data_IF_262775489197
#
_entry.id   IF_262775489197
#
_cell.length_a   1.000
_cell.length_b   1.000
_cell.length_c   1.000
_cell.angle_alpha   90.00
_cell.angle_beta   90.00
_cell.angle_gamma   90.00
#
_symmetry.space_group_name_H-M   'P 1'
#
loop_
_entity.id
_entity.type
_entity.pdbx_description
1 polymer ?
#
# COMPACT_ATOMS: atom_id res chain seq x y z
N UNK A 1 6.80 -7.58 -21.08
CA UNK A 1 5.93 -8.10 -21.47
C UNK A 1 4.59 -6.77 -21.53
N UNK A 2 4.49 -6.15 -22.57
CA UNK A 2 3.28 -5.90 -23.01
C UNK A 2 2.17 -5.80 -23.62
N UNK A 3 1.31 -6.13 -22.38
CA UNK A 3 -0.05 -7.02 -22.61
C UNK A 3 -0.67 -6.51 -23.78
N UNK A 4 -1.05 -4.78 -24.36
CA UNK A 4 -1.97 -4.36 -25.12
C UNK A 4 -1.53 -2.70 -24.90
N UNK A 5 -1.56 -1.88 -25.74
CA UNK A 5 -2.26 -0.06 -25.41
C UNK A 5 -2.80 -0.13 -24.89
N UNK A 6 -2.76 1.17 -23.78
CA UNK A 6 -3.93 1.58 -22.82
C UNK A 6 -4.59 2.38 -24.28
N UNK A 7 -6.23 1.82 -23.60
CA UNK A 7 -6.96 3.20 -24.82
C UNK A 7 -6.73 4.65 -23.96
N UNK A 8 -6.68 5.91 -24.89
CA UNK A 8 -6.79 6.77 -24.41
C UNK A 8 -7.85 7.33 -23.65
N UNK A 9 -7.35 8.14 -22.88
CA UNK A 9 -8.27 8.32 -21.62
C UNK A 9 -8.17 7.70 -20.43
N UNK A 10 -7.19 6.17 -20.67
CA UNK A 10 -7.07 5.47 -19.46
C UNK A 10 -5.87 5.21 -18.63
N UNK A 11 -5.60 4.60 -17.93
CA UNK A 11 -4.15 4.14 -17.33
C UNK A 11 -3.69 5.02 -16.20
N UNK A 12 -2.50 5.25 -15.80
CA UNK A 12 -1.93 5.98 -14.97
C UNK A 12 -1.77 7.71 -14.72
N UNK A 13 -2.64 8.18 -14.29
CA UNK A 13 -3.56 9.63 -13.86
C UNK A 13 -2.18 10.29 -13.49
N UNK A 14 -1.93 9.92 -12.37
CA UNK A 14 -1.12 10.38 -11.07
C UNK A 14 -0.35 9.69 -10.08
N UNK A 15 1.39 10.02 -9.96
CA UNK A 15 1.53 8.97 -8.66
C UNK A 15 2.45 9.70 -7.71
N UNK A 16 2.70 9.10 -6.87
CA UNK A 16 3.99 9.51 -5.67
C UNK A 16 4.35 8.48 -5.11
N UNK A 17 5.73 8.56 -4.98
CA UNK A 17 7.00 7.95 -4.26
C UNK A 17 7.51 8.67 -3.26
N UNK A 18 7.55 7.89 -2.12
CA UNK A 18 8.25 8.85 -0.86
C UNK A 18 8.96 7.72 -0.03
N UNK A 19 9.73 8.04 0.86
CA UNK A 19 10.90 7.22 1.39
C UNK A 19 11.20 8.23 2.72
N UNK A 20 10.92 7.87 4.18
CA UNK A 20 11.36 8.35 5.12
C UNK A 20 11.98 7.68 6.21
N UNK A 21 13.48 7.22 5.97
CA UNK A 21 14.67 6.60 6.01
C UNK A 21 14.86 6.80 8.22
N UNK A 22 15.12 5.57 8.81
CA UNK A 22 15.59 6.17 10.38
C UNK A 22 16.70 5.24 10.60
N UNK A 23 17.58 6.47 11.64
CA UNK A 23 18.80 5.46 12.16
C UNK A 23 18.47 4.20 12.57
N UNK A 24 17.05 4.44 13.73
CA UNK A 24 16.66 2.93 14.54
C UNK A 24 15.66 2.67 13.20
N UNK A 25 15.18 1.28 12.53
CA UNK A 25 14.19 1.12 11.53
C UNK A 25 13.07 0.14 12.71
N UNK A 26 11.84 1.14 12.32
CA UNK A 26 10.73 0.68 13.09
C UNK A 26 10.52 -0.65 12.61
N UNK A 27 10.72 -1.14 11.54
CA UNK A 27 10.47 -2.50 10.71
C UNK A 27 11.66 -3.16 9.87
N UNK A 28 12.01 -4.36 10.41
CA UNK A 28 13.58 -4.78 10.09
C UNK A 28 13.70 -5.78 10.18
N UNK A 29 14.52 -6.88 9.34
CA UNK A 29 15.55 -8.26 9.73
C UNK A 29 16.79 -7.81 9.91
N UNK A 30 17.01 -7.94 11.34
CA UNK A 30 18.22 -7.45 12.04
C UNK A 30 19.93 -7.77 11.06
N UNK A 31 19.66 -9.53 10.86
CA UNK A 31 20.75 -10.21 10.51
C UNK A 31 20.82 -10.93 8.82
N UNK A 32 21.48 -11.70 8.39
CA UNK A 32 21.25 -12.38 6.74
C UNK A 32 21.54 -11.44 5.58
N UNK A 33 21.89 -10.18 6.21
CA UNK A 33 22.85 -9.45 4.60
C UNK A 33 23.85 -9.04 5.44
N UNK A 34 24.71 -8.54 4.30
CA UNK A 34 26.41 -8.17 4.36
C UNK A 34 26.43 -7.21 6.12
N UNK A 35 25.89 -6.22 6.66
CA UNK A 35 26.02 -5.87 7.73
C UNK A 35 26.08 -6.75 8.63
N UNK A 36 25.41 -7.79 8.96
CA UNK A 36 25.24 -9.38 9.86
C UNK A 36 24.38 -10.17 8.99
N UNK A 37 26.13 -11.18 8.51
CA UNK A 37 26.04 -12.28 7.69
C UNK A 37 25.40 -13.04 8.87
N UNK A 38 25.10 -14.50 8.02
CA UNK A 38 24.12 -15.57 8.54
C UNK A 38 25.30 -16.28 9.16
N UNK A 39 25.17 -16.57 11.22
CA UNK A 39 26.39 -17.17 11.73
C UNK A 39 25.54 -17.63 12.64
N UNK A 40 26.21 -19.00 13.74
CA UNK A 40 25.76 -19.30 14.88
C UNK A 40 25.38 -18.35 15.98
N UNK A 41 25.41 -17.65 15.47
CA UNK A 41 25.39 -16.45 17.03
C UNK A 41 23.93 -16.06 16.13
N UNK A 42 24.11 -14.87 15.47
CA UNK A 42 23.11 -14.33 15.06
C UNK A 42 21.55 -15.44 14.91
N UNK A 43 21.44 -16.64 14.58
CA UNK A 43 20.80 -17.71 14.44
C UNK A 43 20.28 -17.81 16.06
N UNK A 44 21.14 -17.93 16.85
CA UNK A 44 20.64 -17.76 18.38
C UNK A 44 19.88 -16.94 19.24
N UNK A 45 20.74 -15.86 18.50
CA UNK A 45 19.76 -14.39 18.59
C UNK A 45 18.45 -14.18 17.95
N UNK A 46 18.39 -14.85 17.40
CA UNK A 46 16.59 -14.81 16.87
C UNK A 46 16.81 -13.35 15.96
N UNK A 47 18.27 -13.04 15.17
CA UNK A 47 18.22 -12.24 14.22
C UNK A 47 17.36 -12.09 12.60
N UNK A 48 17.42 -13.22 12.52
CA UNK A 48 16.73 -13.76 11.09
C UNK A 48 15.08 -13.70 11.30
N UNK A 49 14.57 -13.00 12.46
CA UNK A 49 13.22 -12.99 12.57
C UNK A 49 12.75 -11.13 12.57
N UNK A 50 11.29 -10.86 12.02
CA UNK A 50 11.29 -9.82 11.39
C UNK A 50 10.82 -9.17 13.08
N UNK A 51 11.52 -7.72 12.98
CA UNK A 51 11.60 -7.31 14.39
C UNK A 51 10.76 -5.23 14.04
N UNK A 52 9.43 -5.47 14.24
CA UNK A 52 8.58 -4.85 14.81
C UNK A 52 8.22 -2.99 15.56
N UNK A 53 8.78 -2.29 15.49
CA UNK A 53 7.87 -1.00 16.62
C UNK A 53 6.22 -0.98 15.73
N UNK A 54 5.25 -1.79 16.44
CA UNK A 54 4.24 -2.06 15.65
C UNK A 54 3.29 -0.76 16.01
N UNK A 55 3.32 0.18 17.10
CA UNK A 55 2.91 1.85 17.32
C UNK A 55 3.53 2.58 16.36
N UNK A 56 4.87 2.88 15.64
CA UNK A 56 5.70 3.54 15.39
C UNK A 56 4.79 3.33 13.55
N UNK A 57 5.16 2.31 13.12
CA UNK A 57 4.53 1.21 11.84
C UNK A 57 3.02 2.05 11.62
N UNK A 58 2.47 1.93 12.53
CA UNK A 58 0.79 2.37 12.17
C UNK A 58 0.59 3.71 11.97
N UNK A 59 1.28 4.07 12.85
CA UNK A 59 1.26 6.15 12.73
C UNK A 59 1.65 6.31 11.39
N UNK A 60 2.97 5.79 10.92
CA UNK A 60 3.49 6.16 9.78
C UNK A 60 2.79 6.13 8.64
N UNK A 61 2.19 4.57 8.77
CA UNK A 61 1.20 3.75 7.54
C UNK A 61 -0.10 5.00 7.45
N UNK A 62 -0.87 5.20 8.50
CA UNK A 62 -2.10 6.01 8.16
C UNK A 62 -1.94 7.23 8.17
N UNK A 63 -0.85 7.92 8.59
CA UNK A 63 -0.22 9.76 8.12
C UNK A 63 0.21 9.66 6.38
N UNK A 64 0.85 8.77 6.13
CA UNK A 64 1.18 8.36 5.08
C UNK A 64 0.85 8.43 3.68
N UNK A 65 -0.39 7.32 4.21
CA UNK A 65 -1.00 6.96 2.60
C UNK A 65 -2.28 7.90 2.72
N UNK A 66 -2.75 8.87 4.14
CA UNK A 66 -3.40 10.25 3.67
C UNK A 66 -3.13 11.54 2.45
N UNK A 67 -1.72 11.37 3.06
CA UNK A 67 -0.87 12.76 2.88
C UNK A 67 -0.58 12.24 1.21
N UNK A 68 -0.55 11.02 1.12
CA UNK A 68 0.15 10.70 -0.61
C UNK A 68 -1.40 10.61 -1.61
N UNK A 69 -2.38 10.15 -0.88
CA UNK A 69 -3.43 10.08 -1.51
C UNK A 69 -4.07 11.04 -2.14
N UNK A 70 -4.18 12.45 -0.94
CA UNK A 70 -4.81 13.21 -1.05
C UNK A 70 -3.65 14.40 -2.22
N UNK A 71 -2.80 14.12 -2.19
CA UNK A 71 -1.60 14.48 -2.98
C UNK A 71 -1.69 14.18 -4.69
N UNK A 72 -1.91 12.83 -4.62
CA UNK A 72 -2.37 12.33 -6.32
C UNK A 72 -3.44 12.64 -6.65
N UNK A 73 -4.69 12.56 -5.56
CA UNK A 73 -5.91 13.31 -6.33
C UNK A 73 -6.17 14.78 -6.55
N UNK A 74 -5.01 15.69 -5.54
CA UNK A 74 -5.26 17.24 -5.71
C UNK A 74 -4.57 17.72 -7.19
N UNK A 75 -3.78 16.83 -7.43
CA UNK A 75 -2.76 16.40 -9.26
C UNK A 75 -3.31 16.64 -9.91
N UNK A 76 -4.46 15.29 -9.72
CA UNK A 76 -5.75 15.06 -10.66
C UNK A 76 -7.07 15.98 -10.71
N UNK A 77 -7.04 16.93 -10.04
CA UNK A 77 -8.12 18.01 -9.98
C UNK A 77 -9.29 17.21 -9.16
N UNK A 78 -9.12 16.46 -8.91
CA UNK A 78 -10.26 15.31 -7.77
C UNK A 78 -9.79 15.43 -6.36
N UNK A 79 -10.84 14.84 -6.02
CA UNK A 79 -10.82 15.00 -4.21
C UNK A 79 -11.60 13.33 -3.96
N UNK A 80 -11.43 12.86 -2.69
CA UNK A 80 -12.18 11.57 -2.27
C UNK A 80 -13.52 11.20 -3.12
N UNK A 81 -13.95 11.68 -3.22
CA UNK A 81 -15.86 11.72 -3.80
C UNK A 81 -15.53 11.15 -5.11
N UNK A 82 -14.22 11.68 -5.83
CA UNK A 82 -14.52 10.93 -7.13
C UNK A 82 -14.18 9.55 -7.49
N UNK A 83 -13.68 8.73 -5.97
CA UNK A 83 -12.91 7.63 -6.30
C UNK A 83 -14.04 6.79 -6.12
N UNK A 84 -13.77 5.57 -7.01
CA UNK A 84 -15.01 4.54 -7.36
C UNK A 84 -14.27 3.15 -6.43
N UNK A 85 -13.38 3.19 -6.37
CA UNK A 85 -12.67 1.90 -5.67
C UNK A 85 -11.44 2.55 -5.26
N UNK A 86 -11.02 2.71 -3.92
CA UNK A 86 -9.90 2.39 -2.83
C UNK A 86 -9.19 1.19 -2.42
N UNK A 87 -8.34 0.84 -3.22
CA UNK A 87 -7.51 -0.46 -2.78
C UNK A 87 -6.00 -0.19 -2.23
N UNK A 88 -6.20 -0.33 -1.13
CA UNK A 88 -4.43 0.12 0.37
C UNK A 88 -4.04 -1.07 0.50
N UNK A 89 -2.67 -1.03 0.39
CA UNK A 89 -1.77 -2.39 0.89
C UNK A 89 -2.76 -3.08 2.07
N UNK A 90 -3.00 -4.22 1.82
CA UNK A 90 -3.69 -5.07 3.09
C UNK A 90 -2.66 -6.00 4.13
N UNK A 91 -1.87 -4.85 5.05
CA UNK A 91 -1.31 -5.19 6.10
C UNK A 91 -2.27 -5.42 7.17
N UNK A 92 -3.28 -4.63 7.55
CA UNK A 92 -4.31 -5.73 8.22
C UNK A 92 -5.70 -4.36 8.53
N UNK A 93 -6.77 -4.66 9.01
CA UNK A 93 -7.70 -4.25 9.18
C UNK A 93 -8.00 -2.97 9.75
N UNK A 94 -7.16 -2.56 10.81
CA UNK A 94 -7.37 -1.50 11.10
C UNK A 94 -6.11 -0.48 10.54
N UNK A 95 -5.46 -0.57 9.75
CA UNK A 95 -4.55 0.10 8.48
C UNK A 95 -5.24 0.99 7.86
N UNK A 96 -6.00 -0.31 7.19
CA UNK A 96 -6.93 0.21 6.46
C UNK A 96 -8.02 1.06 6.52
N UNK A 97 -9.04 1.05 7.80
CA UNK A 97 -9.97 1.88 8.36
C UNK A 97 -9.37 2.90 8.43
N UNK A 98 -8.20 3.33 9.69
CA UNK A 98 -7.69 4.18 9.75
C UNK A 98 -7.05 5.46 8.43
N UNK A 99 -6.79 4.41 7.21
CA UNK A 99 -6.45 5.54 5.93
C UNK A 99 -8.00 5.30 5.16
N UNK A 100 -9.17 4.88 5.16
CA UNK A 100 -9.94 4.95 4.64
C UNK A 100 -10.64 6.14 5.25
N UNK A 101 -10.93 6.21 6.72
CA UNK A 101 -11.34 7.13 8.02
C UNK A 101 -11.26 8.70 7.89
N UNK A 102 -9.75 8.89 7.02
CA UNK A 102 -9.04 10.26 7.40
C UNK A 102 -9.12 10.90 5.55
N UNK A 103 -9.40 9.24 4.55
CA UNK A 103 -9.65 10.09 3.63
C UNK A 103 -10.83 10.17 3.19
N UNK A 104 -11.64 10.17 4.34
CA UNK A 104 -13.42 10.65 4.17
C UNK A 104 -13.87 9.68 3.05
N UNK A 105 -13.55 8.20 2.64
CA UNK A 105 -14.25 7.26 2.11
C UNK A 105 -14.81 6.17 2.80
N UNK A 106 -15.72 5.92 1.88
CA UNK A 106 -16.70 5.02 2.84
C UNK A 106 -16.23 3.38 2.31
N UNK A 107 -16.04 2.47 3.81
CA UNK A 107 -15.83 1.10 3.75
C UNK A 107 -16.67 0.29 2.70
N UNK A 108 -17.17 0.76 2.18
CA UNK A 108 -18.48 -0.06 0.79
C UNK A 108 -17.77 0.33 -0.51
N UNK A 109 -16.42 1.50 -0.54
CA UNK A 109 -15.64 1.84 -1.58
C UNK A 109 -14.40 0.91 -1.46
N UNK A 110 -14.01 0.58 -0.32
CA UNK A 110 -12.67 0.07 0.07
C UNK A 110 -12.16 -1.44 -0.49
N UNK A 111 -11.65 -1.97 -1.08
CA UNK A 111 -11.16 -3.17 -0.95
C UNK A 111 -10.72 -3.72 -0.17
N UNK A 112 -11.39 -4.56 0.74
CA UNK A 112 -10.63 -5.27 1.61
C UNK A 112 -10.56 -6.85 1.05
N UNK A 113 -9.31 -7.39 1.27
CA UNK A 113 -8.87 -9.02 1.32
C UNK A 113 -8.12 -9.62 1.81
N UNK A 114 -7.25 -8.41 3.18
CA UNK A 114 -6.44 -9.29 3.84
C UNK A 114 -7.30 -10.28 4.48
N UNK A 115 -9.12 -10.35 4.93
CA UNK A 115 -9.86 -11.21 5.44
C UNK A 115 -9.46 -12.61 4.96
N UNK A 116 -9.26 -12.67 3.68
CA UNK A 116 -9.48 -13.82 2.61
C UNK A 116 -7.69 -14.45 2.20
N UNK A 117 -7.24 -13.43 2.04
CA UNK A 117 -5.74 -13.32 1.69
C UNK A 117 -4.28 -13.61 2.41
N UNK A 118 -4.63 -12.99 3.53
CA UNK A 118 -4.09 -12.43 4.46
C UNK A 118 -3.00 -11.28 4.22
N UNK A 119 -1.96 -10.99 4.64
CA UNK A 119 -0.78 -9.72 4.41
C UNK A 119 0.34 -10.46 3.73
N UNK A 120 0.25 -10.54 2.26
CA UNK A 120 1.18 -10.75 1.20
C UNK A 120 2.55 -10.01 0.81
N UNK A 121 2.59 -8.67 1.38
CA UNK A 121 3.82 -7.62 1.50
C UNK A 121 2.83 -7.09 0.06
N UNK A 122 4.01 -7.26 -0.70
CA UNK A 122 3.97 -6.42 -2.07
C UNK A 122 2.80 -6.75 -3.31
N UNK A 123 2.48 -8.39 -2.84
CA UNK A 123 2.05 -8.70 -3.60
C UNK A 123 0.32 -8.53 -3.52
N UNK A 124 0.08 -7.69 -2.20
CA UNK A 124 -1.64 -7.38 -1.92
C UNK A 124 -2.38 -6.17 -2.78
N UNK A 125 -1.32 -5.71 -3.61
CA UNK A 125 -2.23 -4.52 -4.33
C UNK A 125 -2.75 -5.26 -5.48
N UNK A 126 -1.62 -6.06 -6.11
CA UNK A 126 -2.08 -6.56 -7.78
C UNK A 126 -2.83 -7.85 -7.34
N UNK A 127 -3.12 -8.65 -6.47
CA UNK A 127 -3.82 -10.06 -6.05
C UNK A 127 -5.60 -8.86 -5.31
N UNK A 128 -5.05 -7.94 -5.09
CA UNK A 128 -6.74 -7.19 -4.16
C UNK A 128 -7.00 -6.58 -5.80
N UNK A 129 -6.50 -5.72 -6.80
CA UNK A 129 -6.81 -5.49 -8.01
C UNK A 129 -7.64 -6.66 -8.87
N UNK A 130 -7.00 -7.86 -8.77
CA UNK A 130 -7.09 -8.84 -9.61
C UNK A 130 -8.65 -9.71 -9.10
N UNK A 131 -8.53 -9.51 -7.91
CA UNK A 131 -9.84 -10.13 -6.85
C UNK A 131 -11.03 -8.94 -7.28
N UNK A 132 -10.65 -8.36 -7.32
CA UNK A 132 -11.90 -6.68 -7.59
C UNK A 132 -12.16 -6.96 -9.02
N UNK A 133 -11.55 -7.25 -10.37
CA UNK A 133 -11.82 -7.59 -11.59
C UNK A 133 -12.47 -8.82 -11.41
N UNK A 134 -12.28 -9.58 -10.54
CA UNK A 134 -13.19 -10.91 -11.08
C UNK A 134 -14.40 -11.46 -10.18
N UNK A 135 -14.56 -10.17 -9.23
CA UNK A 135 -15.65 -9.82 -8.25
C UNK A 135 -16.86 -9.02 -9.44
N UNK A 136 -16.31 -8.08 -10.50
CA UNK A 136 -16.61 -7.31 -10.72
C UNK A 136 -16.99 -5.59 -10.57
N UNK A 137 -16.26 -5.37 -9.64
CA UNK A 137 -15.53 -4.33 -8.90
C UNK A 137 -15.18 -3.15 -9.47
N UNK A 138 -14.28 -3.44 -10.80
CA UNK A 138 -14.10 -2.42 -11.74
C UNK A 138 -14.60 -2.76 -12.70
N UNK A 139 -15.11 -1.48 -12.95
CA UNK A 139 -15.60 -1.16 -14.12
C UNK A 139 -14.69 -0.53 -15.34
N UNK A 140 -14.95 -0.35 -16.56
CA UNK A 140 -13.78 -0.04 -17.41
C UNK A 140 -14.64 1.97 -17.30
N UNK A 141 -13.37 2.48 -16.87
CA UNK A 141 -13.41 4.36 -16.51
C UNK A 141 -13.39 4.70 -15.01
N UNK A 142 -13.41 3.58 -14.48
CA UNK A 142 -13.61 3.70 -12.58
C UNK A 142 -12.07 4.56 -12.53
N UNK A 143 -11.97 5.21 -11.68
CA UNK A 143 -11.49 5.90 -10.58
C UNK A 143 -10.95 5.14 -9.68
N UNK A 144 -9.59 4.75 -9.75
CA UNK A 144 -9.25 3.45 -9.02
C UNK A 144 -7.86 4.57 -7.68
N UNK A 145 -8.13 4.28 -6.80
CA UNK A 145 -7.08 4.96 -5.96
C UNK A 145 -6.54 3.83 -5.02
N UNK A 146 -4.96 3.79 -5.28
CA UNK A 146 -3.83 2.86 -5.15
C UNK A 146 -3.05 3.39 -4.09
N UNK A 147 -2.72 2.75 -2.49
CA UNK A 147 -2.00 3.12 -1.74
C UNK A 147 -0.92 2.25 -0.76
N UNK A 148 0.57 2.29 -0.96
CA UNK A 148 0.72 1.24 -0.01
C UNK A 148 2.42 2.02 0.70
N UNK A 149 2.21 1.31 1.58
CA UNK A 149 3.51 1.21 2.62
C UNK A 149 4.57 0.26 3.13
N UNK A 150 5.65 -0.05 3.13
CA UNK A 150 6.45 -1.26 3.84
C UNK A 150 7.94 -0.75 4.93
N UNK A 151 8.56 -1.86 4.56
CA UNK A 151 10.03 -1.52 5.35
C UNK A 151 10.90 -0.61 4.58
N UNK A 152 11.35 0.10 5.33
CA UNK A 152 12.29 1.78 4.54
C UNK A 152 12.68 2.73 5.86
N UNK A 153 11.07 3.00 6.08
CA UNK A 153 9.65 3.00 5.44
C UNK A 153 9.78 3.66 4.19
N UNK A 154 8.89 3.16 3.29
CA UNK A 154 8.72 3.39 1.90
C UNK A 154 7.39 3.88 1.77
N UNK A 155 6.83 4.31 1.17
CA UNK A 155 5.07 4.78 0.59
C UNK A 155 4.89 5.04 -0.52
N UNK A 156 3.84 4.86 -1.35
CA UNK A 156 3.31 5.66 -2.18
C UNK A 156 2.05 5.64 -1.88
N UNK A 157 1.68 6.26 -3.26
CA UNK A 157 -0.33 6.90 -3.97
C UNK A 157 -0.36 6.81 -5.69
N UNK A 158 -1.04 6.37 -5.94
CA UNK A 158 -1.58 6.29 -7.93
C UNK A 158 -3.00 6.50 -7.91
N UNK A 159 -3.17 7.15 -8.56
CA UNK A 159 -4.90 6.84 -9.26
C UNK A 159 -4.51 6.73 -11.12
N UNK A 160 -5.62 5.84 -10.99
CA UNK A 160 -5.24 4.94 -12.09
C UNK A 160 -7.06 5.36 -12.64
N UNK A 161 -7.04 5.41 -13.76
CA UNK A 161 -8.17 4.93 -14.53
C UNK A 161 -8.44 3.66 -15.27
N UNK A 162 -9.35 2.81 -14.86
CA UNK A 162 -9.17 1.33 -14.90
C UNK A 162 -9.86 1.31 -17.05
#
# INVERSE_FOLDING_TARGET
>A
LVMQEVPSGRGIISFRLGAEGQADPALIIPAGGSRRPASAETVAAREHYVRMQGREVYRFAVRVQDEVCEAVLREAGLGPADVDLFVPHQANLRIIEGAARRLGIPMERVLVTVDRFANTSSASIPMALAWASEMGRLGAGDLVLLTGFGAGLTYAGMLLRW
#
